data_IF_283126787342
#
_entry.id   IF_283126787342
#
_cell.length_a   1.000
_cell.length_b   1.000
_cell.length_c   1.000
_cell.angle_alpha   90.00
_cell.angle_beta   90.00
_cell.angle_gamma   90.00
#
_symmetry.space_group_name_H-M   'P 1'
#
loop_
_entity.id
_entity.type
_entity.pdbx_description
1 polymer ?
#
# COMPACT_ATOMS: atom_id res chain seq x y z
N UNK A 1 46.01 -14.67 35.66
CA UNK A 1 45.51 -15.13 34.57
C UNK A 1 43.75 -14.79 34.17
N UNK A 2 43.93 -13.22 33.83
CA UNK A 2 42.37 -12.68 33.80
C UNK A 2 42.30 -12.17 32.12
N UNK A 3 43.05 -12.69 31.18
CA UNK A 3 42.98 -12.36 29.58
C UNK A 3 41.90 -12.88 28.90
N UNK A 4 42.25 -13.94 29.22
CA UNK A 4 41.07 -15.38 27.96
C UNK A 4 39.65 -15.22 27.93
N UNK A 5 38.97 -14.83 29.47
CA UNK A 5 37.78 -14.46 29.52
C UNK A 5 37.38 -13.51 28.84
N UNK A 6 38.28 -12.20 29.13
CA UNK A 6 37.52 -10.77 28.33
C UNK A 6 37.98 -10.98 26.77
N UNK A 7 38.84 -11.45 26.05
CA UNK A 7 39.02 -11.61 24.76
C UNK A 7 37.84 -12.74 24.28
N UNK A 8 38.07 -13.89 25.37
CA UNK A 8 36.55 -15.19 24.83
C UNK A 8 35.21 -13.70 24.62
N UNK A 9 34.89 -13.12 25.17
CA UNK A 9 33.84 -12.68 25.03
C UNK A 9 33.44 -11.43 23.73
N UNK A 10 34.91 -10.71 23.65
CA UNK A 10 34.60 -10.24 22.35
C UNK A 10 35.08 -10.76 21.02
N UNK A 11 35.37 -11.92 20.97
CA UNK A 11 34.99 -13.16 20.12
C UNK A 11 34.20 -13.20 20.19
N UNK A 12 33.44 -13.71 20.86
CA UNK A 12 32.08 -14.05 20.89
C UNK A 12 31.16 -13.00 20.38
N UNK A 13 30.87 -11.55 20.81
CA UNK A 13 30.27 -10.87 20.14
C UNK A 13 30.71 -10.06 18.82
N UNK A 14 31.81 -10.45 17.99
CA UNK A 14 32.41 -10.09 16.66
C UNK A 14 31.76 -10.85 16.29
N UNK A 15 31.56 -12.65 16.37
CA UNK A 15 30.85 -13.47 15.65
C UNK A 15 29.69 -13.37 15.70
N UNK A 16 28.84 -12.76 16.80
CA UNK A 16 27.62 -12.73 17.39
C UNK A 16 26.82 -11.52 15.96
N UNK A 17 27.73 -10.13 16.24
CA UNK A 17 27.39 -9.24 15.07
C UNK A 17 27.98 -9.39 13.87
N UNK A 18 28.92 -10.01 13.20
CA UNK A 18 28.59 -10.48 11.75
C UNK A 18 27.85 -11.52 11.26
N UNK A 19 27.38 -12.31 12.16
CA UNK A 19 25.87 -12.95 11.89
C UNK A 19 24.87 -12.53 12.02
N UNK A 20 24.61 -11.70 12.18
CA UNK A 20 23.90 -10.27 12.92
C UNK A 20 23.10 -9.51 11.51
N UNK A 21 24.59 -8.96 11.13
CA UNK A 21 24.71 -8.02 10.12
C UNK A 21 24.10 -8.89 8.35
N UNK A 22 25.23 -10.27 8.44
CA UNK A 22 24.52 -11.45 7.64
C UNK A 22 22.88 -11.42 7.30
N UNK A 23 22.31 -11.79 8.65
CA UNK A 23 21.09 -12.19 8.32
C UNK A 23 19.71 -11.15 8.41
N UNK A 24 20.48 -9.87 8.98
CA UNK A 24 19.50 -8.95 9.10
C UNK A 24 19.64 -8.14 7.88
N UNK A 25 20.85 -8.24 7.15
CA UNK A 25 20.76 -8.00 5.49
C UNK A 25 20.65 -8.65 4.37
N UNK A 26 19.95 -9.97 4.65
CA UNK A 26 18.41 -10.53 3.66
C UNK A 26 17.69 -9.45 4.07
N UNK A 27 16.90 -10.27 5.22
CA UNK A 27 15.71 -9.22 5.59
C UNK A 27 15.33 -7.96 5.26
N UNK A 28 16.47 -7.60 5.07
CA UNK A 28 16.47 -5.65 5.14
C UNK A 28 15.93 -5.42 3.76
N UNK A 29 15.97 -6.22 2.56
CA UNK A 29 15.19 -5.84 1.41
C UNK A 29 13.77 -6.51 1.21
N UNK A 30 13.14 -7.21 2.37
CA UNK A 30 11.62 -7.59 2.25
C UNK A 30 10.55 -6.63 2.27
N UNK A 31 10.55 -6.21 1.36
CA UNK A 31 8.71 -5.20 0.92
C UNK A 31 8.12 -5.13 1.90
N UNK A 32 7.54 -4.17 2.76
CA UNK A 32 6.23 -4.46 3.76
C UNK A 32 5.54 -4.79 3.16
N UNK A 33 4.33 -5.56 3.83
CA UNK A 33 2.61 -5.35 3.40
C UNK A 33 2.01 -4.17 3.59
N UNK A 34 1.37 -3.60 2.47
CA UNK A 34 0.49 -2.93 2.78
C UNK A 34 -0.61 -2.94 2.68
N UNK A 35 -1.43 -2.21 3.86
CA UNK A 35 -2.59 -3.20 4.25
C UNK A 35 -4.03 -1.96 3.86
N UNK A 36 -4.89 -2.25 3.69
CA UNK A 36 -5.77 -1.59 3.60
C UNK A 36 -7.38 -2.06 4.00
N UNK A 37 -7.70 -1.30 4.80
CA UNK A 37 -8.64 -1.88 5.92
C UNK A 37 -10.21 -1.76 5.20
N UNK A 38 -10.80 -2.81 5.04
CA UNK A 38 -12.08 -3.02 4.33
C UNK A 38 -13.17 -1.83 4.74
N UNK A 39 -14.04 -1.17 3.54
CA UNK A 39 -14.55 -0.28 3.87
C UNK A 39 -13.63 1.22 3.75
N UNK A 40 -12.51 1.03 3.97
CA UNK A 40 -11.88 2.17 3.50
C UNK A 40 -12.08 3.29 2.31
N UNK A 41 -12.14 4.70 2.23
CA UNK A 41 -12.84 5.56 1.19
C UNK A 41 -11.84 5.71 0.22
N UNK A 42 -11.87 5.56 -1.19
CA UNK A 42 -10.93 5.69 -1.68
C UNK A 42 -11.32 7.04 -2.72
N UNK A 43 -10.43 7.70 -3.18
CA UNK A 43 -10.73 8.18 -4.72
C UNK A 43 -10.38 7.92 -5.67
N UNK A 44 -10.86 8.18 -7.11
CA UNK A 44 -10.20 7.27 -7.83
C UNK A 44 -10.51 8.60 -9.50
N UNK A 45 -9.19 8.75 -9.58
CA UNK A 45 -8.77 9.76 -10.25
C UNK A 45 -9.47 9.40 -11.69
N UNK A 46 -9.79 10.01 -12.91
CA UNK A 46 -10.43 10.02 -14.25
C UNK A 46 -9.28 10.05 -15.02
N UNK A 47 -8.76 9.59 -15.61
CA UNK A 47 -7.83 10.28 -16.61
C UNK A 47 -8.08 10.47 -17.86
N UNK A 48 -9.34 10.26 -18.57
CA UNK A 48 -10.34 10.73 -19.79
C UNK A 48 -11.93 11.17 -19.05
N UNK A 49 -12.01 11.85 -19.93
CA UNK A 49 -13.69 11.90 -20.33
C UNK A 49 -14.26 10.92 -20.30
N UNK A 50 -15.66 10.30 -19.09
CA UNK A 50 -16.37 9.51 -19.42
C UNK A 50 -17.61 10.33 -19.93
N UNK A 51 -18.37 10.08 -21.16
CA UNK A 51 -19.32 10.48 -22.14
C UNK A 51 -20.50 9.29 -21.69
N UNK A 52 -21.44 9.51 -21.16
CA UNK A 52 -22.77 8.84 -21.05
C UNK A 52 -24.40 8.92 -21.45
N UNK A 53 -23.64 10.03 -22.28
CA UNK A 53 -24.75 10.71 -23.14
C UNK A 53 -25.94 10.07 -24.31
N UNK A 54 -25.41 8.81 -24.75
CA UNK A 54 -25.91 7.72 -25.62
C UNK A 54 -26.65 6.38 -24.57
N UNK A 55 -26.30 6.66 -23.24
CA UNK A 55 -26.96 5.90 -22.61
C UNK A 55 -28.05 6.45 -21.83
N UNK A 56 -28.06 7.62 -21.55
CA UNK A 56 -29.27 8.26 -21.10
C UNK A 56 -29.87 9.14 -21.73
N UNK A 57 -29.85 9.22 -23.38
CA UNK A 57 -30.50 9.78 -24.46
C UNK A 57 -32.09 10.55 -24.29
N UNK A 58 -32.65 9.10 -23.56
CA UNK A 58 -34.05 9.38 -23.67
C UNK A 58 -34.43 10.29 -21.95
N UNK A 59 -33.35 9.97 -21.06
CA UNK A 59 -33.50 10.84 -20.00
C UNK A 59 -33.46 12.73 -20.27
N UNK A 60 -32.42 12.84 -20.99
CA UNK A 60 -31.83 13.73 -21.53
C UNK A 60 -33.17 14.56 -22.59
N UNK A 61 -33.72 13.55 -23.42
CA UNK A 61 -34.83 13.95 -24.03
C UNK A 61 -36.20 14.14 -23.61
N UNK A 62 -36.28 13.75 -22.37
CA UNK A 62 -37.49 14.08 -21.14
C UNK A 62 -37.07 15.25 -20.92
N UNK A 63 -36.17 15.75 -20.35
CA UNK A 63 -35.57 16.65 -18.88
C UNK A 63 -36.05 17.81 -20.14
N UNK A 64 -35.18 17.82 -21.16
CA UNK A 64 -35.94 19.18 -22.15
C UNK A 64 -36.82 19.58 -22.23
N UNK A 65 -38.03 18.43 -22.69
CA UNK A 65 -39.05 18.52 -22.48
C UNK A 65 -39.81 18.67 -21.41
N UNK A 66 -39.18 19.46 -20.35
CA UNK A 66 -40.19 19.91 -18.74
C UNK A 66 -40.14 18.73 -18.22
N UNK A 67 -39.91 17.76 -18.02
CA UNK A 67 -40.02 16.40 -17.45
C UNK A 67 -39.18 16.21 -15.92
N UNK A 68 -39.15 16.85 -15.00
CA UNK A 68 -38.41 16.42 -13.73
C UNK A 68 -38.53 14.63 -13.35
N UNK A 69 -37.53 13.88 -14.21
CA UNK A 69 -37.21 12.65 -13.56
C UNK A 69 -36.52 12.74 -12.30
N UNK A 70 -37.64 11.76 -11.16
CA UNK A 70 -36.94 11.36 -10.24
C UNK A 70 -36.12 10.15 -10.58
N UNK A 71 -35.17 9.82 -9.70
CA UNK A 71 -34.25 8.38 -9.41
C UNK A 71 -34.94 7.90 -9.05
N UNK A 72 -35.07 6.60 -8.83
CA UNK A 72 -35.66 5.72 -7.39
C UNK A 72 -33.96 4.66 -7.52
#
# INVERSE_FOLDING_TARGET
QENSSSRYRSEVQEAAADSAQTILGRYANIQPTLTVPHGSRVVIYLQRDLDFSSHFKKEIEHASNGGVTYIQ
#
